data_IF_206728189669
#
_entry.id   IF_206728189669
#
_cell.length_a   1.000
_cell.length_b   1.000
_cell.length_c   1.000
_cell.angle_alpha   90.00
_cell.angle_beta   90.00
_cell.angle_gamma   90.00
#
_symmetry.space_group_name_H-M   'P 1'
#
loop_
_entity.id
_entity.type
_entity.pdbx_description
1 polymer ?
#
# COMPACT_ATOMS: atom_id res chain seq x y z
N UNK A 1 18.38 -9.44 -9.37
CA UNK A 1 18.94 -8.32 -10.00
C UNK A 1 18.24 -7.88 -9.86
N UNK A 2 18.27 -5.97 -9.56
CA UNK A 2 17.53 -5.46 -9.30
C UNK A 2 17.93 -3.91 -9.68
N UNK A 3 17.32 -2.58 -9.41
CA UNK A 3 18.19 -1.63 -9.37
C UNK A 3 17.99 -0.75 -7.82
N UNK A 4 19.92 -0.30 -7.79
CA UNK A 4 19.56 0.13 -6.20
C UNK A 4 19.38 1.77 -6.11
N UNK A 5 18.76 2.92 -5.82
CA UNK A 5 18.45 3.83 -6.02
C UNK A 5 19.33 4.81 -4.32
N UNK A 6 20.61 5.05 -4.56
CA UNK A 6 21.17 5.58 -3.51
C UNK A 6 20.52 6.72 -2.75
N UNK A 7 19.93 7.52 -3.92
CA UNK A 7 19.56 8.85 -3.39
C UNK A 7 18.23 8.92 -3.48
N UNK A 8 17.23 7.72 -2.73
CA UNK A 8 15.32 8.19 -2.98
C UNK A 8 15.10 8.49 -1.35
N UNK A 9 14.17 9.59 -1.02
CA UNK A 9 13.73 10.26 -0.52
C UNK A 9 12.09 10.16 -0.21
N UNK A 10 11.85 9.89 1.16
CA UNK A 10 10.46 9.64 1.65
C UNK A 10 9.76 11.51 1.61
N UNK A 11 8.70 11.20 0.80
CA UNK A 11 8.37 12.83 0.63
C UNK A 11 7.40 13.37 1.87
N UNK A 12 7.12 12.72 3.01
CA UNK A 12 6.90 13.07 4.45
C UNK A 12 7.14 11.95 5.72
N UNK A 13 6.78 12.18 6.80
CA UNK A 13 6.94 11.31 7.40
C UNK A 13 5.50 10.09 8.01
N UNK A 14 4.26 10.67 7.09
CA UNK A 14 3.31 9.86 7.15
C UNK A 14 2.55 9.26 5.81
N UNK A 15 2.38 8.25 6.03
CA UNK A 15 2.29 7.32 4.77
C UNK A 15 0.83 8.45 3.68
N UNK A 16 0.30 9.03 4.62
CA UNK A 16 -0.60 9.59 3.94
C UNK A 16 -0.19 10.69 2.99
N UNK A 17 0.84 11.52 3.18
CA UNK A 17 1.61 12.20 2.28
C UNK A 17 2.89 11.70 1.11
N UNK A 18 2.90 10.19 1.52
CA UNK A 18 3.45 9.15 0.51
C UNK A 18 2.71 8.97 -0.27
N UNK A 19 1.48 8.75 -0.14
CA UNK A 19 0.12 8.58 -1.44
C UNK A 19 0.04 9.43 -1.79
N UNK A 20 -0.36 10.23 -1.96
CA UNK A 20 -0.63 12.24 -2.15
C UNK A 20 0.93 12.51 -3.18
N UNK A 21 1.93 11.89 -2.77
CA UNK A 21 3.03 12.38 -3.74
C UNK A 21 3.19 11.41 -4.61
N UNK A 22 2.73 10.03 -4.35
CA UNK A 22 3.33 8.80 -5.44
C UNK A 22 2.02 9.26 -6.12
N UNK A 23 0.55 9.02 -6.26
CA UNK A 23 -0.25 9.17 -6.60
C UNK A 23 -0.78 10.23 -7.06
N UNK A 24 -0.33 11.64 -7.16
CA UNK A 24 -0.63 12.90 -8.03
C UNK A 24 0.76 13.33 -8.60
N UNK A 25 1.52 13.33 -7.68
CA UNK A 25 2.78 13.90 -7.93
C UNK A 25 2.65 15.23 -7.35
N UNK A 26 2.23 15.18 -5.91
CA UNK A 26 1.50 16.29 -5.34
C UNK A 26 2.86 16.66 -4.04
N UNK A 27 3.68 17.69 -4.56
CA UNK A 27 4.91 18.01 -3.22
C UNK A 27 4.20 17.81 -1.94
N UNK A 28 4.93 17.50 -1.28
CA UNK A 28 4.50 17.59 0.76
C UNK A 28 4.39 19.09 0.82
N UNK A 29 3.54 19.16 1.17
CA UNK A 29 3.15 20.90 2.10
C UNK A 29 2.74 21.20 3.22
N UNK A 30 3.41 22.33 3.94
CA UNK A 30 2.64 21.99 5.26
C UNK A 30 1.10 22.28 5.79
N UNK A 31 0.97 21.38 6.57
CA UNK A 31 -0.96 21.07 6.70
C UNK A 31 -1.23 19.63 7.02
N UNK A 32 -2.40 19.32 6.50
CA UNK A 32 -2.89 18.11 6.51
C UNK A 32 -2.61 17.43 4.79
N UNK A 33 -2.67 16.44 4.59
CA UNK A 33 -1.99 15.90 3.71
C UNK A 33 -3.26 15.74 2.77
N UNK A 34 -2.78 16.23 1.34
CA UNK A 34 -4.01 16.14 0.23
C UNK A 34 -4.93 15.10 0.07
N UNK A 35 -4.51 14.01 0.52
CA UNK A 35 -6.02 12.94 0.70
C UNK A 35 -6.76 12.72 1.47
N UNK A 36 -6.48 13.51 2.76
CA UNK A 36 -7.20 13.17 4.21
C UNK A 36 -8.21 15.17 3.62
N UNK A 37 -7.90 15.46 2.81
CA UNK A 37 -8.80 16.64 2.48
C UNK A 37 -9.99 16.44 1.21
N UNK A 38 -11.09 17.12 2.34
CA UNK A 38 -12.11 16.84 1.30
C UNK A 38 -12.19 17.43 0.01
N UNK A 39 -11.69 18.81 0.10
CA UNK A 39 -12.14 19.82 -1.05
C UNK A 39 -11.10 18.81 -2.49
N UNK A 40 -10.41 18.14 -1.96
CA UNK A 40 -9.27 17.37 -2.83
C UNK A 40 -10.27 15.98 -3.86
N UNK A 41 -11.44 15.93 -3.08
CA UNK A 41 -11.64 15.25 -3.78
C UNK A 41 -12.85 15.40 -5.21
N UNK A 42 -12.19 14.59 -6.23
CA UNK A 42 -13.00 14.90 -7.68
C UNK A 42 -12.22 16.01 -8.48
N UNK A 43 -11.18 16.44 -7.73
CA UNK A 43 -10.64 17.72 -8.19
C UNK A 43 -9.21 17.74 -8.56
N UNK A 44 -8.69 16.88 -7.90
CA UNK A 44 -7.18 16.08 -8.21
C UNK A 44 -7.13 15.26 -9.54
N UNK A 45 -6.25 15.90 -10.12
CA UNK A 45 -5.37 14.30 -11.66
C UNK A 45 -4.51 13.73 -10.83
N UNK A 46 -4.94 12.20 -10.79
CA UNK A 46 -4.36 10.72 -10.32
C UNK A 46 -3.99 9.96 -11.60
N UNK A 47 -2.35 9.36 -11.02
CA UNK A 47 -2.19 8.00 -11.90
C UNK A 47 -3.26 7.46 -12.46
N UNK A 48 -4.55 7.32 -11.73
CA UNK A 48 -6.22 7.21 -11.91
C UNK A 48 -6.67 7.55 -13.29
N UNK A 49 -6.90 9.10 -12.35
CA UNK A 49 -7.35 9.44 -13.22
C UNK A 49 -6.73 9.48 -14.87
N UNK A 50 -5.57 9.33 -15.10
CA UNK A 50 -4.83 9.68 -16.21
C UNK A 50 -4.45 8.03 -16.91
N UNK A 51 -4.40 7.05 -16.09
CA UNK A 51 -4.61 5.92 -16.86
C UNK A 51 -6.42 5.41 -17.28
N UNK A 52 -6.54 5.38 -16.80
CA UNK A 52 -8.46 5.30 -17.11
C UNK A 52 -8.83 6.28 -18.70
N UNK A 53 -7.97 7.46 -18.75
CA UNK A 53 -8.48 8.18 -20.39
C UNK A 53 -7.78 7.04 -21.56
N UNK A 54 -7.12 6.31 -20.56
CA UNK A 54 -6.23 5.31 -22.56
C UNK A 54 -7.09 3.88 -21.69
N UNK A 55 -8.23 4.08 -20.91
CA UNK A 55 -9.16 2.54 -21.15
C UNK A 55 -8.24 1.35 -20.15
N UNK A 56 -7.20 1.95 -18.94
CA UNK A 56 -6.97 1.03 -18.25
C UNK A 56 -8.49 0.93 -16.93
N UNK A 57 -8.37 -0.67 -16.51
CA UNK A 57 -9.30 -0.68 -15.35
C UNK A 57 -8.23 -0.63 -14.00
N UNK A 58 -8.65 0.58 -13.01
CA UNK A 58 -7.94 1.25 -12.01
C UNK A 58 -8.12 0.85 -10.65
N UNK A 59 -7.28 -0.09 -9.67
CA UNK A 59 -7.74 -0.78 -8.14
C UNK A 59 -6.91 -0.15 -7.08
N UNK A 60 -7.36 0.12 -6.13
CA UNK A 60 -6.64 0.05 -5.04
C UNK A 60 -6.91 -0.44 -4.11
N UNK A 61 -6.06 -1.13 -3.22
CA UNK A 61 -6.20 -2.18 -2.81
C UNK A 61 -5.18 -1.68 -1.38
N UNK A 62 -5.99 -2.01 -0.06
CA UNK A 62 -5.49 -1.91 1.37
C UNK A 62 -5.96 -2.65 1.97
N UNK A 63 -4.97 -2.93 2.52
CA UNK A 63 -5.16 -4.17 4.16
C UNK A 63 -6.00 -3.62 5.14
N UNK A 64 -6.05 -2.87 5.39
CA UNK A 64 -6.50 -2.12 6.71
C UNK A 64 -7.98 -1.09 5.96
N UNK A 65 -8.84 -0.52 7.20
CA UNK A 65 -9.65 0.73 6.82
C UNK A 65 -9.32 1.61 6.07
N UNK A 66 -9.93 1.73 4.30
CA UNK A 66 -9.65 2.59 4.00
C UNK A 66 -10.39 3.78 3.97
N UNK A 67 -11.40 3.82 5.21
CA UNK A 67 -12.15 5.36 5.43
C UNK A 67 -11.00 6.33 6.38
N UNK A 68 -9.90 5.14 6.70
CA UNK A 68 -8.84 5.88 7.56
C UNK A 68 -8.16 7.44 6.66
N UNK A 69 -7.83 8.29 7.37
CA UNK A 69 -7.40 9.23 6.35
C UNK A 69 -7.73 9.61 5.06
N UNK A 70 -9.27 9.08 4.92
CA UNK A 70 -9.84 9.37 3.70
C UNK A 70 -9.77 8.87 2.52
N UNK A 71 -8.90 7.85 2.91
CA UNK A 71 -8.08 6.90 1.61
C UNK A 71 -9.11 6.64 0.85
N UNK A 72 -10.49 6.14 0.77
CA UNK A 72 -11.55 5.58 0.06
C UNK A 72 -12.12 6.66 -0.72
N UNK A 73 -12.52 7.55 -0.18
CA UNK A 73 -13.11 8.89 -0.66
C UNK A 73 -12.32 9.52 -1.57
N UNK A 74 -10.97 10.20 -1.57
CA UNK A 74 -10.19 10.47 -2.04
C UNK A 74 -9.43 9.73 -3.70
N UNK A 75 -9.48 8.11 -3.29
CA UNK A 75 -9.46 7.48 -4.92
C UNK A 75 -10.20 7.00 -5.74
N UNK A 76 -11.18 6.88 -5.06
CA UNK A 76 -12.57 7.06 -5.97
C UNK A 76 -13.02 7.63 -6.49
N UNK A 77 -12.94 9.05 -5.89
CA UNK A 77 -13.36 10.56 -6.53
C UNK A 77 -12.15 11.25 -7.50
N UNK A 78 -11.19 10.63 -7.47
CA UNK A 78 -10.02 11.33 -8.27
C UNK A 78 -9.48 9.56 -8.98
N UNK A 79 -10.51 9.02 -9.53
CA UNK A 79 -10.58 8.42 -11.01
C UNK A 79 -9.91 6.61 -10.80
N UNK A 80 -9.75 5.78 -9.49
CA UNK A 80 -9.74 4.55 -9.20
C UNK A 80 -11.44 4.42 -9.38
N UNK A 81 -11.24 2.97 -9.98
CA UNK A 81 -12.66 2.08 -10.30
C UNK A 81 -13.36 1.70 -8.88
N UNK A 82 -12.08 0.88 -8.33
CA UNK A 82 -12.39 0.00 -7.16
C UNK A 82 -11.70 0.41 -5.88
N UNK A 83 -11.91 0.22 -4.91
CA UNK A 83 -10.95 0.09 -4.05
C UNK A 83 -11.55 -1.40 -3.22
N UNK A 84 -10.17 -2.29 -2.55
CA UNK A 84 -10.78 -3.24 -1.70
C UNK A 84 -9.78 -2.65 -0.29
N UNK A 85 -10.47 -3.36 0.60
CA UNK A 85 -9.90 -2.69 1.69
C UNK A 85 -10.60 -4.47 2.64
N UNK A 86 -9.60 -3.72 4.04
CA UNK A 86 -9.87 -4.67 5.09
C UNK A 86 -11.51 -5.81 4.98
N UNK A 87 -13.04 -5.38 4.53
CA UNK A 87 -14.07 -5.70 4.69
C UNK A 87 -14.30 -6.58 3.31
N UNK A 88 -13.43 -6.71 2.38
CA UNK A 88 -13.77 -7.08 1.33
C UNK A 88 -12.51 -8.81 1.42
N UNK A 89 -11.76 -8.71 2.50
CA UNK A 89 -11.62 -10.55 2.85
C UNK A 89 -12.26 -10.85 3.26
N UNK A 90 -12.15 -12.22 3.68
CA UNK A 90 -12.78 -13.18 4.50
C UNK A 90 -12.41 -12.55 6.06
N UNK A 91 -13.95 -13.21 7.22
CA UNK A 91 -13.73 -12.44 8.21
C UNK A 91 -12.40 -13.15 9.17
N UNK A 92 -11.60 -13.96 8.80
CA UNK A 92 -10.50 -14.88 9.38
C UNK A 92 -9.72 -14.67 8.95
N UNK A 93 -9.12 -14.04 8.19
CA UNK A 93 -8.16 -13.67 7.23
C UNK A 93 -6.96 -13.07 8.37
N UNK A 94 -5.78 -13.84 8.35
CA UNK A 94 -5.00 -13.04 9.30
C UNK A 94 -4.06 -11.75 9.27
N UNK A 95 -3.93 -10.64 10.66
CA UNK A 95 -3.47 -9.75 10.35
C UNK A 95 -3.12 -8.81 11.62
N UNK A 96 -2.66 -8.01 11.76
CA UNK A 96 -2.76 -6.87 12.81
C UNK A 96 -3.77 -6.17 12.96
N UNK A 97 -3.81 -5.42 14.21
CA UNK A 97 -4.97 -3.98 14.31
C UNK A 97 -4.62 -3.11 12.83
N UNK A 98 -4.11 -2.89 12.26
CA UNK A 98 -4.08 -2.21 10.54
C UNK A 98 -3.94 -2.69 9.54
N UNK A 99 -4.62 -4.35 9.49
CA UNK A 99 -5.41 -5.07 8.21
C UNK A 99 -4.98 -6.43 7.95
N UNK A 100 -5.39 -6.98 7.41
CA UNK A 100 -4.72 -8.42 6.65
C UNK A 100 -2.83 -7.99 6.26
N UNK A 101 -2.67 -9.14 6.57
CA UNK A 101 -0.91 -9.40 6.49
C UNK A 101 -0.63 -8.98 4.70
N UNK A 102 0.11 -8.16 4.15
CA UNK A 102 0.71 -7.93 3.08
C UNK A 102 0.76 -9.48 1.68
N UNK A 103 0.93 -10.70 2.18
CA UNK A 103 0.38 -11.35 1.19
C UNK A 103 -0.93 -11.59 1.16
N UNK A 104 -1.76 -11.70 1.90
CA UNK A 104 -3.49 -11.51 1.02
C UNK A 104 -4.03 -10.29 0.82
N UNK A 105 -2.97 -9.39 0.80
CA UNK A 105 -3.26 -7.89 -0.19
C UNK A 105 -2.05 -8.33 -1.98
N UNK A 106 -1.07 -8.87 -1.67
CA UNK A 106 -0.94 -9.28 -3.16
C UNK A 106 -1.18 -10.64 -3.65
N UNK A 107 -2.02 -11.58 -3.25
CA UNK A 107 -3.04 -12.71 -3.49
C UNK A 107 -3.97 -11.83 -4.03
N UNK A 108 -4.97 -11.14 -3.66
CA UNK A 108 -5.65 -10.78 -4.17
C UNK A 108 -5.88 -9.69 -5.69
N UNK A 109 -4.32 -8.84 -5.65
CA UNK A 109 -3.79 -8.11 -6.66
C UNK A 109 -3.36 -9.39 -7.61
N UNK A 110 -3.34 -10.53 -7.20
CA UNK A 110 -2.45 -11.33 -8.75
C UNK A 110 -3.87 -11.74 -9.19
N UNK A 111 -4.72 -12.24 -8.18
CA UNK A 111 -6.47 -12.75 -8.36
C UNK A 111 -6.70 -11.74 -9.80
N UNK A 112 -6.44 -10.06 -9.07
CA UNK A 112 -7.35 -9.60 -10.33
C UNK A 112 -6.36 -9.52 -11.69
N UNK A 113 -5.29 -9.52 -11.79
CA UNK A 113 -4.44 -9.41 -12.55
C UNK A 113 -4.56 -10.85 -13.64
N UNK A 114 -4.63 -12.16 -12.98
CA UNK A 114 -4.92 -13.48 -13.63
C UNK A 114 -6.13 -13.32 -14.50
N UNK A 115 -7.66 -12.68 -14.08
CA UNK A 115 -8.63 -12.46 -15.02
C UNK A 115 -8.89 -11.37 -15.21
N UNK A 116 -8.05 -10.27 -15.29
CA UNK A 116 -7.89 -8.85 -16.19
C UNK A 116 -8.06 -9.07 -17.48
N UNK A 117 -9.42 -8.28 -18.36
CA UNK A 117 -9.36 -8.40 -19.57
C UNK A 117 -8.95 -7.08 -20.55
N UNK A 118 -8.63 -6.27 -19.53
CA UNK A 118 -8.14 -5.08 -20.01
C UNK A 118 -6.52 -4.70 -19.06
N UNK A 119 -5.79 -3.77 -19.95
CA UNK A 119 -4.34 -3.36 -18.70
C UNK A 119 -5.25 -2.43 -17.78
N UNK A 120 -4.68 -3.05 -16.50
CA UNK A 120 -4.67 -2.87 -15.38
C UNK A 120 -3.54 -2.21 -14.59
N UNK A 121 -4.31 -0.74 -13.99
CA UNK A 121 -3.28 -0.51 -12.58
C UNK A 121 -3.90 -1.23 -11.26
N UNK A 122 -2.66 -1.69 -10.25
CA UNK A 122 -3.10 -2.27 -9.17
C UNK A 122 -2.17 -1.24 -8.09
N UNK A 123 -2.51 -0.26 -7.31
CA UNK A 123 -2.26 0.75 -6.14
C UNK A 123 -2.19 -0.26 -5.26
N UNK A 124 -1.62 -0.84 -4.49
CA UNK A 124 -1.02 -1.66 -3.16
C UNK A 124 -0.85 -0.45 -2.28
N UNK A 125 -1.32 -0.72 -0.48
CA UNK A 125 -0.84 -0.43 0.37
C UNK A 125 -0.54 -1.09 1.45
N UNK A 126 0.47 -1.33 1.54
CA UNK A 126 0.68 -2.77 2.67
C UNK A 126 0.59 -2.23 4.03
N UNK A 127 0.72 -3.40 4.80
CA UNK A 127 -0.31 -2.62 6.10
C UNK A 127 1.06 -3.78 7.22
N UNK A 128 1.70 -4.68 6.78
CA UNK A 128 2.72 -5.62 7.83
C UNK A 128 3.75 -4.68 8.22
N UNK A 129 4.17 -3.77 7.52
CA UNK A 129 5.64 -2.59 8.00
C UNK A 129 5.47 -1.65 8.66
N UNK A 130 4.30 -1.61 9.94
CA UNK A 130 3.72 -0.99 10.80
C UNK A 130 3.79 -1.21 12.20
N UNK A 131 4.09 -0.75 13.04
CA UNK A 131 4.02 -0.93 14.49
C UNK A 131 2.74 -1.36 15.09
N UNK A 132 2.67 -2.65 15.49
CA UNK A 132 3.83 -3.41 16.67
C UNK A 132 5.19 -4.73 15.73
N UNK A 133 5.07 -4.15 14.15
CA UNK A 133 6.19 -5.08 13.53
C UNK A 133 5.96 -6.52 13.72
N UNK A 134 4.98 -7.01 13.95
CA UNK A 134 3.98 -8.27 13.71
C UNK A 134 4.22 -9.34 11.99
N UNK A 135 4.82 -10.58 11.88
CA UNK A 135 4.44 -11.19 11.13
C UNK A 135 3.78 -12.46 10.96
N UNK A 136 3.57 -13.09 10.18
CA UNK A 136 2.79 -14.01 10.01
C UNK A 136 3.74 -15.64 11.06
N UNK A 137 3.26 -16.30 11.79
CA UNK A 137 4.14 -16.90 12.25
C UNK A 137 5.00 -18.38 11.41
N UNK A 138 3.87 -18.74 10.61
CA UNK A 138 4.31 -19.77 9.77
C UNK A 138 5.47 -19.16 8.69
N UNK A 139 5.60 -17.82 8.41
CA UNK A 139 6.68 -16.65 7.63
C UNK A 139 8.23 -17.21 8.12
N UNK A 140 8.02 -17.03 9.85
CA UNK A 140 9.30 -16.89 10.25
C UNK A 140 10.54 -17.77 10.39
N UNK A 141 10.06 -18.92 9.53
CA UNK A 141 11.26 -19.99 9.02
C UNK A 141 11.99 -19.24 7.58
N UNK A 142 11.22 -18.82 6.83
CA UNK A 142 11.14 -18.21 5.08
C UNK A 142 12.19 -16.77 5.61
N UNK A 143 11.96 -15.68 6.68
CA UNK A 143 12.41 -14.66 6.96
C UNK A 143 14.18 -14.89 7.65
N UNK A 144 15.23 -14.09 7.22
CA UNK A 144 16.04 -14.00 8.06
C UNK A 144 15.84 -13.52 9.37
N UNK A 145 17.05 -14.50 10.08
CA UNK A 145 16.93 -13.26 11.79
C UNK A 145 17.69 -12.29 11.52
N UNK A 146 18.21 -11.17 12.05
CA UNK A 146 18.71 -9.97 11.86
C UNK A 146 19.27 -9.69 13.62
N UNK A 147 20.19 -9.10 13.61
CA UNK A 147 20.92 -9.36 14.99
C UNK A 147 20.52 -7.76 15.35
N UNK A 148 20.13 -7.34 16.62
CA UNK A 148 20.28 -6.25 17.81
C UNK A 148 21.33 -5.37 17.48
N UNK A 149 22.18 -5.96 16.96
CA UNK A 149 23.45 -5.04 16.71
C UNK A 149 23.82 -3.66 15.26
N UNK A 150 22.49 -3.67 14.68
CA UNK A 150 22.58 -3.08 13.59
C UNK A 150 21.40 -1.76 13.82
N UNK A 151 20.12 -2.18 14.31
CA UNK A 151 19.02 -1.20 14.79
C UNK A 151 18.03 -1.01 15.80
N UNK A 152 19.17 -1.66 16.45
CA UNK A 152 18.21 -1.53 17.91
C UNK A 152 16.62 -1.98 18.12
N UNK A 153 15.83 -2.37 16.99
CA UNK A 153 14.89 -3.37 16.95
C UNK A 153 14.79 -4.45 15.66
N UNK A 154 15.09 -5.64 15.92
CA UNK A 154 15.42 -6.51 14.60
C UNK A 154 13.95 -6.92 13.93
N UNK A 155 12.77 -6.69 15.15
CA UNK A 155 11.36 -6.61 14.52
C UNK A 155 11.26 -6.12 13.35
N UNK A 156 11.74 -4.57 13.12
CA UNK A 156 11.38 -4.00 11.78
C UNK A 156 12.13 -4.68 10.89
N UNK A 157 13.39 -5.07 10.60
CA UNK A 157 14.21 -5.55 9.77
C UNK A 157 13.51 -6.64 9.05
N UNK A 158 12.60 -7.86 10.30
CA UNK A 158 11.91 -9.00 10.08
C UNK A 158 10.53 -8.87 9.29
N UNK A 159 10.15 -7.51 9.13
CA UNK A 159 8.42 -7.52 8.50
C UNK A 159 9.19 -6.75 7.38
N UNK A 160 10.45 -5.85 7.08
CA UNK A 160 11.29 -5.65 5.67
C UNK A 160 10.86 -6.42 5.17
N UNK A 161 11.90 -7.43 4.96
CA UNK A 161 12.48 -9.02 4.48
C UNK A 161 10.57 -9.62 4.23
N UNK A 162 10.12 -9.83 4.69
CA UNK A 162 8.40 -10.85 4.77
C UNK A 162 7.82 -9.76 3.23
N UNK A 163 7.99 -8.47 3.28
CA UNK A 163 7.24 -7.81 2.43
C UNK A 163 8.12 -8.13 1.14
N UNK A 164 9.53 -8.03 1.04
CA UNK A 164 10.21 -8.44 0.20
C UNK A 164 10.18 -9.75 -0.45
N UNK A 165 10.30 -10.70 0.42
CA UNK A 165 9.49 -12.12 -0.09
C UNK A 165 8.54 -12.19 -0.25
N UNK A 166 7.41 -11.64 0.14
CA UNK A 166 5.98 -11.80 -0.87
C UNK A 166 6.25 -11.31 -1.68
N UNK A 167 6.73 -10.20 -2.24
CA UNK A 167 6.84 -9.54 -3.16
C UNK A 167 6.92 -10.41 -4.51
N UNK A 168 8.60 -10.92 -4.13
CA UNK A 168 9.16 -12.44 -4.75
C UNK A 168 8.36 -13.94 -5.18
N UNK A 169 7.73 -13.57 -4.83
CA UNK A 169 6.95 -15.06 -4.82
C UNK A 169 5.54 -14.63 -5.68
#
# INVERSE_FOLDING_TARGET
>A
SGINCSHAFASGKRSAYGLSSILCSWPVLPGFPLISQLESQGETETIGTLLKKINYSTYFIYGGDADFDNMAGFVISNGFDKVIEQKDFPNDTPGTMWGVFDEHIFNYAKNIMDTAQSPTLITMFTTTNHQPWVMPENSSNKIPRFSDKYFGEPQILRTMAYTDHVIGE
#
